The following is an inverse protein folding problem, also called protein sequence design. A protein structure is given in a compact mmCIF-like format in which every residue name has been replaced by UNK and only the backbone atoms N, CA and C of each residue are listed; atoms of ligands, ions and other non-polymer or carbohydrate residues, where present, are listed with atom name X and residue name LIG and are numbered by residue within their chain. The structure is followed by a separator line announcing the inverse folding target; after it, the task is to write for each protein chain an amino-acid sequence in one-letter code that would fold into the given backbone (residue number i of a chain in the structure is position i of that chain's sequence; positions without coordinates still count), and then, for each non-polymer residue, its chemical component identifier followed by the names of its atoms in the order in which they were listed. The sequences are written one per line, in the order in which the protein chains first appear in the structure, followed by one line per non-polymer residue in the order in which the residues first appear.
data_IF_558614730080
#
_entry.id   IF_558614730080
#
_cell.length_a   1.000
_cell.length_b   1.000
_cell.length_c   1.000
_cell.angle_alpha   90.00
_cell.angle_beta   90.00
_cell.angle_gamma   90.00
#
_symmetry.space_group_name_H-M   'P 1'
#
loop_
_entity.id
_entity.type
_entity.pdbx_description
1 polymer ?
#
# COMPACT_ATOMS: atom_id res chain seq x y z
N UNK A 1 -10.95 -15.33 -36.95
CA UNK A 1 -11.11 -15.26 -36.71
C UNK A 1 -10.47 -14.72 -36.14
N UNK A 2 -10.56 -14.11 -35.86
CA UNK A 2 -10.06 -14.09 -35.09
C UNK A 2 -10.10 -13.56 -34.49
N UNK A 3 -10.41 -13.34 -33.90
CA UNK A 3 -10.13 -13.80 -33.73
C UNK A 3 -10.25 -12.91 -32.29
N UNK A 4 -9.86 -13.53 -32.48
CA UNK A 4 -9.25 -13.64 -31.25
C UNK A 4 -8.61 -12.16 -31.01
N UNK A 5 -8.44 -11.66 -31.72
CA UNK A 5 -8.33 -9.65 -31.31
C UNK A 5 -9.47 -9.34 -30.15
N UNK A 6 -8.87 -9.17 -28.91
CA UNK A 6 -10.06 -8.54 -27.93
C UNK A 6 -10.75 -7.27 -28.49
N UNK A 7 -11.20 -7.21 -28.25
CA UNK A 7 -12.27 -5.84 -28.70
C UNK A 7 -11.63 -4.83 -27.49
N UNK A 8 -11.69 -3.65 -28.34
CA UNK A 8 -10.64 -2.36 -27.69
C UNK A 8 -11.44 -2.35 -26.43
N UNK A 9 -12.35 -2.22 -26.05
CA UNK A 9 -13.26 -2.17 -24.54
C UNK A 9 -12.64 -3.30 -23.30
N UNK A 10 -12.71 -4.12 -23.92
CA UNK A 10 -12.25 -5.72 -23.01
C UNK A 10 -10.59 -5.11 -22.95
N UNK A 11 -10.07 -4.43 -23.81
CA UNK A 11 -8.22 -4.46 -23.56
C UNK A 11 -7.96 -3.64 -22.72
N UNK A 12 -8.87 -2.11 -22.75
CA UNK A 12 -9.31 -1.39 -21.92
C UNK A 12 -8.85 -1.29 -20.59
N UNK A 13 -10.34 -2.22 -20.33
CA UNK A 13 -10.97 -2.97 -19.03
C UNK A 13 -9.44 -3.85 -18.45
N UNK A 14 -8.71 -4.61 -19.17
CA UNK A 14 -7.91 -5.41 -18.54
C UNK A 14 -6.26 -4.15 -18.50
N UNK A 15 -6.12 -3.47 -18.85
CA UNK A 15 -5.79 -2.69 -18.44
C UNK A 15 -5.06 -2.04 -17.10
N UNK A 16 -6.92 -1.49 -16.97
CA UNK A 16 -7.22 -0.56 -15.67
C UNK A 16 -6.94 -1.67 -14.64
N UNK A 17 -7.84 -3.15 -14.43
CA UNK A 17 -7.38 -3.60 -14.03
C UNK A 17 -5.36 -4.31 -13.55
N UNK A 18 -5.36 -4.00 -14.26
CA UNK A 18 -3.70 -4.34 -14.15
C UNK A 18 -3.05 -3.56 -13.32
N UNK A 19 -3.83 -2.48 -13.67
CA UNK A 19 -2.91 -0.84 -13.14
C UNK A 19 -3.67 -1.07 -11.94
N UNK A 20 -4.68 -1.24 -11.34
CA UNK A 20 -5.17 -0.97 -9.65
C UNK A 20 -4.37 -2.09 -9.59
N UNK A 21 -4.59 -3.11 -9.84
CA UNK A 21 -3.61 -4.28 -8.84
C UNK A 21 -2.05 -3.86 -8.62
N UNK A 22 -1.91 -2.92 -9.97
CA UNK A 22 -0.20 -2.95 -9.45
C UNK A 22 -0.08 -1.68 -8.23
N UNK A 23 -0.80 -0.97 -8.22
CA UNK A 23 -1.54 0.10 -7.38
C UNK A 23 -1.56 -0.34 -6.20
N UNK A 24 -2.31 -1.11 -6.27
CA UNK A 24 -2.79 -2.07 -4.80
C UNK A 24 -1.83 -2.52 -3.76
N UNK A 25 -0.67 -3.14 -4.87
CA UNK A 25 0.28 -3.75 -4.38
C UNK A 25 1.47 -2.92 -3.72
N UNK A 26 1.98 -1.35 -4.69
CA UNK A 26 2.46 -0.53 -4.48
C UNK A 26 1.73 0.31 -2.91
N UNK A 27 0.44 0.08 -3.03
CA UNK A 27 0.18 1.34 -1.69
C UNK A 27 0.35 -0.19 -0.70
N UNK A 28 0.06 -1.33 -0.71
CA UNK A 28 0.53 -2.09 0.71
C UNK A 28 1.82 -2.42 0.88
N UNK A 29 2.73 -2.09 0.23
CA UNK A 29 4.23 -2.08 0.85
C UNK A 29 4.58 -0.40 1.30
N UNK A 30 3.84 0.51 0.92
CA UNK A 30 3.79 1.55 1.81
C UNK A 30 2.64 1.50 3.40
N UNK A 31 1.49 0.76 2.77
CA UNK A 31 0.91 0.51 4.28
C UNK A 31 2.13 -0.20 5.32
N UNK A 32 2.65 -1.17 4.75
CA UNK A 32 3.64 -2.07 5.43
C UNK A 32 4.54 -1.47 6.10
N UNK A 33 5.27 -0.37 5.11
CA UNK A 33 6.83 -0.03 5.87
C UNK A 33 6.24 1.13 7.07
N UNK A 34 4.82 1.66 6.57
CA UNK A 34 4.20 2.68 7.83
C UNK A 34 3.97 1.69 8.78
N UNK A 35 3.34 0.30 8.78
CA UNK A 35 3.31 0.07 10.25
C UNK A 35 4.68 -0.35 10.87
N UNK A 36 5.52 -0.65 10.41
CA UNK A 36 7.36 -0.63 10.71
C UNK A 36 7.75 0.52 11.38
N UNK A 37 7.20 1.66 10.51
CA UNK A 37 7.59 2.58 10.57
C UNK A 37 7.20 2.86 12.38
N UNK A 38 5.79 3.08 12.58
CA UNK A 38 5.24 2.74 13.54
C UNK A 38 5.50 1.83 14.67
N UNK A 39 5.89 1.11 14.74
CA UNK A 39 6.21 0.11 15.68
C UNK A 39 7.72 0.24 15.91
N UNK A 40 8.52 0.67 15.38
CA UNK A 40 10.20 1.16 15.60
C UNK A 40 10.61 2.46 16.01
N UNK A 41 9.33 3.27 15.27
CA UNK A 41 9.84 4.86 15.98
C UNK A 41 9.54 5.29 17.19
N UNK A 42 10.41 6.09 17.58
CA UNK A 42 10.68 6.92 18.85
C UNK A 42 9.83 8.15 18.82
N UNK A 43 8.80 8.15 18.95
CA UNK A 43 8.28 9.70 18.57
C UNK A 43 9.39 11.06 19.27
N UNK A 44 9.49 10.78 20.21
CA UNK A 44 10.12 11.81 21.16
C UNK A 44 11.65 12.15 20.90
N UNK A 45 12.52 11.32 19.98
CA UNK A 45 13.50 11.72 19.51
C UNK A 45 13.29 12.08 17.65
N UNK A 46 11.99 12.70 17.52
CA UNK A 46 11.69 13.04 16.25
C UNK A 46 11.86 14.72 16.50
N UNK A 47 12.18 15.49 14.89
CA UNK A 47 11.87 16.61 15.22
C UNK A 47 10.76 17.23 15.32
N UNK A 48 10.36 18.38 15.77
CA UNK A 48 8.95 18.39 16.62
C UNK A 48 8.29 19.10 15.43
N UNK A 49 8.71 19.23 13.70
CA UNK A 49 8.23 19.10 12.84
C UNK A 49 7.70 17.87 12.30
N UNK A 50 8.37 16.61 12.44
CA UNK A 50 7.86 15.52 12.28
C UNK A 50 7.02 14.86 13.10
N UNK A 51 6.81 15.24 14.20
CA UNK A 51 5.77 14.77 14.94
C UNK A 51 4.45 14.89 14.76
N UNK A 52 3.72 15.52 14.39
CA UNK A 52 2.33 15.11 13.55
C UNK A 52 2.19 14.42 12.37
N UNK A 53 2.99 14.45 11.90
CA UNK A 53 3.07 13.22 10.44
C UNK A 53 3.40 11.93 10.93
N UNK A 54 4.39 11.85 11.86
CA UNK A 54 4.03 10.27 12.19
C UNK A 54 2.94 10.41 13.43
N UNK A 55 2.34 11.17 14.13
CA UNK A 55 1.23 10.74 14.54
C UNK A 55 -0.29 10.17 13.49
N UNK A 56 -0.02 10.97 12.17
CA UNK A 56 -0.96 10.90 10.86
C UNK A 56 -0.91 9.25 10.70
N UNK A 57 0.68 9.20 10.53
CA UNK A 57 0.65 7.99 9.88
C UNK A 57 0.26 6.51 11.08
N UNK A 58 0.46 6.75 12.22
CA UNK A 58 0.09 5.89 13.29
C UNK A 58 -1.59 5.88 13.38
N UNK A 59 -1.92 6.94 13.13
CA UNK A 59 -3.61 7.13 12.99
C UNK A 59 -4.20 6.35 11.50
N UNK A 60 -3.38 6.37 10.94
CA UNK A 60 -3.61 5.57 9.54
C UNK A 60 -3.64 4.15 9.46
N UNK A 61 -2.41 4.02 10.20
CA UNK A 61 -2.30 2.49 10.17
C UNK A 61 -3.17 1.53 11.07
N UNK A 62 -3.79 2.53 12.04
CA UNK A 62 -4.24 1.89 13.03
C UNK A 62 -6.37 1.84 12.91
N UNK A 63 -6.47 2.15 11.71
CA UNK A 63 -7.45 2.18 11.11
C UNK A 63 -7.31 1.04 10.24
N UNK A 64 -6.63 0.75 9.62
CA UNK A 64 -6.45 -0.86 8.72
C UNK A 64 -6.96 -2.01 9.67
N UNK A 65 -8.01 -2.69 8.85
CA UNK A 65 -8.08 -3.93 9.39
C UNK A 65 -7.08 -4.65 10.07
N UNK A 66 -7.23 -6.37 10.49
CA UNK A 66 -6.38 -6.90 10.87
C UNK A 66 -5.68 -7.26 9.28
N UNK A 67 -7.15 -7.90 8.64
CA UNK A 67 -6.29 -8.46 7.37
C UNK A 67 -5.44 -7.65 6.61
N UNK A 68 -6.08 -6.48 6.40
CA UNK A 68 -5.43 -5.43 5.47
C UNK A 68 -4.13 -5.26 6.12
N UNK A 69 -3.69 -5.30 7.49
CA UNK A 69 -2.51 -4.90 8.22
C UNK A 69 -1.43 -5.87 7.62
N UNK A 70 -2.22 -7.30 7.67
CA UNK A 70 -1.08 -8.44 7.29
C UNK A 70 -0.96 -8.32 6.24
N UNK A 71 -1.76 -8.27 5.19
CA UNK A 71 -1.15 -8.34 3.47
C UNK A 71 -0.46 -7.00 3.70
N UNK A 72 -0.61 -6.01 4.09
CA UNK A 72 0.35 -4.93 4.01
C UNK A 72 2.03 -5.48 4.64
N UNK A 73 2.36 -5.99 5.69
CA UNK A 73 3.34 -6.27 6.09
C UNK A 73 4.34 -7.44 5.30
N UNK A 74 3.04 -8.42 5.03
CA UNK A 74 3.55 -9.74 4.06
C UNK A 74 4.33 -8.70 2.65
N UNK A 75 3.81 -7.50 1.80
CA UNK A 75 3.74 -7.15 0.84
C UNK A 75 5.21 -6.07 0.94
N UNK A 76 5.03 -5.75 2.25
CA UNK A 76 7.15 -5.07 2.71
C UNK A 76 7.82 -6.21 2.96
N UNK A 77 7.27 -7.19 3.13
CA UNK A 77 8.41 -8.45 3.66
C UNK A 77 8.99 -8.80 2.59
N UNK A 78 7.89 -9.03 1.54
CA UNK A 78 8.15 -9.64 -0.01
C UNK A 78 9.29 -8.87 -0.48
N UNK A 79 9.75 -7.37 -0.32
CA UNK A 79 10.64 -6.48 -1.24
C UNK A 79 11.80 -6.98 -0.91
N UNK A 80 12.08 -7.73 -0.04
CA UNK A 80 13.76 -8.18 -0.27
C UNK A 80 14.80 -7.41 0.03
#
# INVERSE_FOLDING_TARGET
MKTVKEHPAVQMLRSEIEFMMSDRDALLRVAGAAAKFVEKVNIAKLPVSAIPLAEAISSSVNKLSEESLHEALQAAKKRG
#
